data_IF_989242767517
#
_entry.id   IF_989242767517
#
_cell.length_a   1.000
_cell.length_b   1.000
_cell.length_c   1.000
_cell.angle_alpha   90.00
_cell.angle_beta   90.00
_cell.angle_gamma   90.00
#
_symmetry.space_group_name_H-M   'P 1'
#
loop_
_entity.id
_entity.type
_entity.pdbx_description
1 polymer ?
#
# COMPACT_ATOMS: atom_id res chain seq x y z
N UNK A 1 21.21 -1.48 15.91
CA UNK A 1 22.37 -0.83 16.93
C UNK A 1 23.78 -0.01 16.39
N UNK A 2 23.92 -1.42 15.59
CA UNK A 2 25.82 -1.17 15.41
C UNK A 2 26.16 -0.26 14.37
N UNK A 3 25.58 0.21 13.26
CA UNK A 3 25.50 1.24 12.30
C UNK A 3 24.93 2.15 12.40
N UNK A 4 23.85 2.70 13.44
CA UNK A 4 23.23 3.85 13.05
C UNK A 4 22.86 4.26 14.84
N UNK A 5 23.41 3.81 16.03
CA UNK A 5 22.67 4.00 16.76
C UNK A 5 21.48 4.22 17.53
N UNK A 6 20.76 4.43 18.71
CA UNK A 6 19.61 4.36 19.20
C UNK A 6 19.04 5.63 18.57
N UNK A 7 19.13 6.60 18.32
CA UNK A 7 18.41 7.58 17.60
C UNK A 7 17.89 6.98 16.20
N UNK A 8 18.76 6.71 15.09
CA UNK A 8 18.00 6.20 13.91
C UNK A 8 17.23 4.89 14.15
N UNK A 9 17.19 4.04 15.19
CA UNK A 9 16.60 2.91 15.71
C UNK A 9 14.85 3.60 16.21
N UNK A 10 15.42 4.77 16.66
CA UNK A 10 13.61 5.50 17.09
C UNK A 10 12.90 6.43 15.82
N UNK A 11 13.88 6.56 14.77
CA UNK A 11 13.24 6.85 13.84
C UNK A 11 12.90 6.20 13.11
N UNK A 12 13.39 4.93 13.05
CA UNK A 12 12.97 3.67 12.13
C UNK A 12 11.24 2.87 12.90
N UNK A 13 12.01 3.12 14.35
CA UNK A 13 10.94 2.49 15.29
C UNK A 13 9.48 3.46 14.51
N UNK A 14 9.58 4.68 14.73
CA UNK A 14 8.75 5.37 14.81
C UNK A 14 7.79 5.42 13.01
N UNK A 15 8.89 4.89 11.83
CA UNK A 15 8.39 4.74 10.80
C UNK A 15 7.58 3.34 10.64
N UNK A 16 7.99 2.20 10.89
CA UNK A 16 7.63 1.05 11.21
C UNK A 16 6.35 1.33 11.80
N UNK A 17 6.08 1.84 12.96
CA UNK A 17 4.76 1.97 13.83
C UNK A 17 3.53 2.54 13.04
N UNK A 18 3.49 3.51 12.21
CA UNK A 18 2.98 3.97 11.27
C UNK A 18 2.69 3.39 10.17
N UNK A 19 3.32 2.44 9.67
CA UNK A 19 3.07 1.47 8.55
C UNK A 19 2.09 0.65 9.32
N UNK A 20 2.62 0.01 10.17
CA UNK A 20 1.87 -1.08 10.75
C UNK A 20 0.56 -0.59 11.11
N UNK A 21 -0.21 0.51 10.98
CA UNK A 21 -1.24 1.08 11.05
C UNK A 21 -1.79 1.29 9.83
N UNK A 22 -1.56 1.33 8.85
CA UNK A 22 -1.96 1.49 7.58
C UNK A 22 -2.17 0.17 6.97
N UNK A 23 -1.40 -0.66 7.70
CA UNK A 23 -1.52 -2.22 7.29
C UNK A 23 -2.97 -2.74 7.92
N UNK A 24 -2.91 -2.63 8.98
CA UNK A 24 -4.41 -3.32 9.86
C UNK A 24 -5.78 -2.63 9.20
N UNK A 25 -5.61 -1.33 8.23
CA UNK A 25 -7.00 -1.10 7.63
C UNK A 25 -7.03 -1.93 6.16
N UNK A 26 -5.27 -2.49 5.66
CA UNK A 26 -5.76 -2.90 4.34
C UNK A 26 -5.58 -4.61 4.36
N UNK A 27 -4.89 -5.06 5.44
CA UNK A 27 -5.04 -6.75 5.73
C UNK A 27 -6.25 -7.00 5.80
N UNK A 28 -7.34 -6.40 6.55
CA UNK A 28 -8.87 -7.03 7.17
C UNK A 28 -9.13 -7.90 6.07
N UNK A 29 -8.90 -7.77 4.70
CA UNK A 29 -9.86 -8.81 3.47
C UNK A 29 -9.13 -9.95 3.14
N UNK A 30 -7.82 -9.60 3.50
CA UNK A 30 -6.69 -11.06 3.53
C UNK A 30 -7.65 -12.52 3.50
N UNK A 31 -8.09 -12.64 5.29
CA UNK A 31 -8.68 -14.15 5.20
C UNK A 31 -9.65 -14.09 4.27
N UNK A 32 -11.14 -13.40 3.79
CA UNK A 32 -12.19 -13.73 2.98
C UNK A 32 -11.78 -13.60 1.58
N UNK A 33 -10.63 -13.22 1.08
CA UNK A 33 -10.00 -13.83 -0.17
C UNK A 33 -9.82 -15.24 -0.30
N UNK A 34 -8.69 -15.33 0.89
CA UNK A 34 -7.83 -16.75 1.20
C UNK A 34 -9.21 -17.74 0.75
N UNK A 35 -10.12 -17.48 1.82
CA UNK A 35 -11.58 -18.49 1.49
C UNK A 35 -11.82 -18.62 0.32
N UNK A 36 -12.16 -17.57 -0.46
CA UNK A 36 -12.53 -17.37 -1.35
C UNK A 36 -11.84 -18.38 -2.46
N UNK A 37 -10.78 -17.94 -2.29
CA UNK A 37 -9.75 -18.81 -3.61
C UNK A 37 -9.48 -19.97 -3.09
N UNK A 38 -9.69 -20.93 -2.09
CA UNK A 38 -9.75 -22.40 -1.48
C UNK A 38 -11.17 -22.98 -1.91
N UNK A 39 -12.06 -22.48 -2.03
CA UNK A 39 -13.38 -22.71 -2.28
C UNK A 39 -13.60 -22.77 -3.67
N UNK A 40 -13.32 -21.75 -4.41
CA UNK A 40 -13.10 -22.02 -5.77
C UNK A 40 -11.96 -22.83 -6.56
N UNK A 41 -10.95 -23.21 -6.05
CA UNK A 41 -9.79 -24.52 -5.82
C UNK A 41 -10.57 -25.65 -5.63
N UNK A 42 -10.78 -25.98 -4.49
CA UNK A 42 -11.44 -27.30 -4.46
C UNK A 42 -12.44 -27.53 -5.21
N UNK A 43 -13.73 -26.36 -6.02
CA UNK A 43 -14.81 -26.56 -6.95
C UNK A 43 -13.84 -26.87 -8.32
N UNK A 44 -12.87 -26.57 -8.42
CA UNK A 44 -11.94 -26.57 -9.67
C UNK A 44 -12.11 -25.33 -10.57
N UNK A 45 -12.86 -24.97 -10.22
CA UNK A 45 -13.65 -23.48 -10.91
C UNK A 45 -11.74 -22.37 -11.21
N UNK A 46 -11.19 -22.66 -12.35
CA UNK A 46 -10.14 -21.93 -12.26
C UNK A 46 -10.62 -20.69 -13.00
N UNK A 47 -11.58 -20.48 -13.73
CA UNK A 47 -12.03 -18.90 -14.02
C UNK A 47 -12.48 -18.51 -12.81
N UNK A 48 -13.02 -18.82 -11.64
CA UNK A 48 -13.77 -17.82 -10.47
C UNK A 48 -12.38 -17.45 -10.05
N UNK A 49 -11.09 -18.15 -9.95
CA UNK A 49 -10.20 -17.93 -9.30
C UNK A 49 -9.47 -16.48 -9.93
N UNK A 50 -9.31 -16.94 -11.85
CA UNK A 50 -8.84 -15.72 -12.33
C UNK A 50 -9.60 -14.42 -12.02
N UNK A 51 -11.39 -14.49 -11.97
CA UNK A 51 -11.83 -13.00 -11.18
C UNK A 51 -11.34 -12.62 -10.71
N UNK A 52 -11.30 -13.35 -9.24
CA UNK A 52 -10.74 -13.01 -7.83
C UNK A 52 -9.77 -12.16 -8.10
N UNK A 53 -8.75 -12.77 -8.61
CA UNK A 53 -7.48 -12.15 -8.98
C UNK A 53 -7.42 -11.08 -8.98
N UNK A 54 -7.96 -11.04 -10.96
CA UNK A 54 -7.41 -9.98 -11.36
C UNK A 54 -8.53 -8.86 -11.36
N UNK A 55 -9.38 -8.64 -9.97
CA UNK A 55 -10.16 -7.64 -9.85
C UNK A 55 -9.39 -7.68 -8.52
N UNK A 56 -9.70 -8.00 -7.61
CA UNK A 56 -9.46 -7.72 -6.26
C UNK A 56 -7.84 -7.40 -5.85
N UNK A 57 -7.07 -8.38 -6.46
CA UNK A 57 -5.58 -8.10 -6.43
C UNK A 57 -5.48 -5.85 -6.56
N UNK A 58 -5.91 -5.58 -7.86
CA UNK A 58 -5.38 -4.58 -7.93
C UNK A 58 -6.60 -3.27 -7.61
N UNK A 59 -8.17 -3.77 -7.14
CA UNK A 59 -8.58 -2.79 -6.16
C UNK A 59 -8.11 -2.58 -4.80
N UNK A 60 -7.53 -3.83 -4.38
CA UNK A 60 -6.63 -3.51 -2.77
C UNK A 60 -5.78 -3.15 -2.68
N UNK A 61 -4.52 -2.81 -3.77
CA UNK A 61 -3.59 -2.23 -3.96
C UNK A 61 -4.11 -0.58 -4.38
N UNK A 62 -5.02 -0.45 -4.93
CA UNK A 62 -5.39 1.43 -5.12
C UNK A 62 -5.66 1.53 -4.00
N UNK A 63 -6.50 1.13 -2.94
CA UNK A 63 -6.84 1.55 -2.06
C UNK A 63 -5.55 1.97 -0.80
N UNK A 64 -4.43 0.70 -0.44
CA UNK A 64 -3.29 0.68 -0.06
C UNK A 64 -2.45 1.81 -0.62
N UNK A 65 -2.88 2.13 -1.91
CA UNK A 65 -1.87 2.98 -2.19
C UNK A 65 -2.37 4.40 -1.98
N UNK A 66 -3.78 4.59 -2.03
CA UNK A 66 -3.98 5.85 -1.42
C UNK A 66 -3.85 6.32 -0.24
N UNK A 67 -3.52 5.33 0.14
CA UNK A 67 -3.16 5.64 2.16
C UNK A 67 -1.77 5.70 2.56
N UNK A 68 -1.12 4.74 1.68
CA UNK A 68 0.45 4.68 1.35
C UNK A 68 0.84 6.41 1.18
N UNK A 69 0.25 6.31 -0.33
CA UNK A 69 0.68 8.15 -0.87
C UNK A 69 0.65 9.25 -0.24
N UNK A 70 -0.48 8.93 0.65
CA UNK A 70 -1.27 10.44 1.17
C UNK A 70 -0.18 10.25 2.83
N UNK A 71 0.37 9.31 3.36
CA UNK A 71 1.46 9.60 4.53
C UNK A 71 2.67 9.48 4.18
N UNK A 72 2.97 9.48 2.85
CA UNK A 72 4.42 9.30 2.29
C UNK A 72 4.31 11.22 2.12
N UNK A 73 3.55 11.43 1.46
CA UNK A 73 3.26 12.91 1.19
C UNK A 73 3.49 13.70 2.46
N UNK A 74 2.65 13.26 3.79
CA UNK A 74 2.41 14.30 4.99
C UNK A 74 3.62 13.57 6.09
N UNK A 75 4.77 12.88 5.73
CA UNK A 75 5.41 11.83 6.29
C UNK A 75 6.34 13.16 7.56
N UNK A 76 6.84 14.55 6.93
CA UNK A 76 7.27 15.30 8.05
C UNK A 76 6.30 15.75 8.75
N UNK A 77 5.47 16.22 8.84
CA UNK A 77 3.88 16.82 9.56
C UNK A 77 3.58 15.76 10.56
N UNK A 78 4.12 14.09 9.82
CA UNK A 78 3.21 13.04 10.73
C UNK A 78 4.54 13.08 11.79
N UNK A 79 5.51 12.97 11.61
CA UNK A 79 6.58 12.82 12.04
C UNK A 79 6.78 13.35 13.07
N UNK A 80 6.91 15.11 13.15
CA UNK A 80 6.46 16.23 14.12
C UNK A 80 5.06 15.74 14.77
N UNK A 81 4.29 15.45 14.41
CA UNK A 81 3.33 15.45 14.82
C UNK A 81 2.97 14.36 16.21
N UNK A 82 3.47 12.98 16.22
CA UNK A 82 3.04 11.95 16.87
C UNK A 82 4.46 11.68 17.66
N UNK A 83 6.06 12.21 17.16
CA UNK A 83 7.21 11.89 17.97
C UNK A 83 7.98 13.25 18.04
N UNK A 84 7.22 14.36 18.10
CA UNK A 84 7.85 15.70 18.16
C UNK A 84 8.92 16.52 17.27
N UNK A 85 9.71 17.38 17.54
CA UNK A 85 10.51 18.15 16.68
C UNK A 85 11.67 17.60 16.55
N UNK A 86 11.73 16.55 17.63
CA UNK A 86 12.76 15.64 17.55
C UNK A 86 13.00 14.54 16.30
N UNK A 87 11.88 14.06 16.02
CA UNK A 87 11.24 13.54 14.89
C UNK A 87 11.06 13.42 13.55
N UNK A 88 11.47 14.82 13.43
CA UNK A 88 11.58 15.69 11.95
C UNK A 88 12.16 14.82 11.16
N UNK A 89 13.51 15.09 11.78
CA UNK A 89 14.41 14.15 10.85
C UNK A 89 14.03 12.49 10.36
N UNK A 90 13.08 11.99 11.10
CA UNK A 90 12.52 10.74 10.48
C UNK A 90 11.61 10.47 9.05
N UNK A 91 11.20 12.14 8.70
CA UNK A 91 10.55 12.19 7.47
C UNK A 91 10.28 11.64 6.90
N UNK A 92 11.92 11.27 5.81
CA UNK A 92 12.47 10.77 4.53
C UNK A 92 12.00 8.78 5.30
N UNK A 93 12.18 8.21 6.04
CA UNK A 93 12.41 6.95 6.61
C UNK A 93 10.50 6.44 6.45
N UNK A 94 10.23 7.77 7.35
CA UNK A 94 8.08 7.22 7.27
C UNK A 94 7.62 7.51 6.12
N UNK A 95 8.47 8.52 4.92
CA UNK A 95 7.70 8.50 3.68
C UNK A 95 8.06 7.11 2.62
N UNK A 96 9.60 6.77 2.78
CA UNK A 96 9.65 5.64 2.33
C UNK A 96 8.73 4.55 3.08
N UNK A 97 8.43 4.29 3.91
CA UNK A 97 7.98 3.16 4.95
C UNK A 97 6.76 3.50 4.74
N UNK A 98 5.73 4.02 4.17
CA UNK A 98 4.44 4.13 4.22
C UNK A 98 4.25 3.39 2.35
N UNK A 99 5.32 3.32 2.12
CA UNK A 99 5.15 2.20 0.97
C UNK A 99 5.04 0.70 1.19
N UNK A 100 5.53 0.44 2.40
CA UNK A 100 5.61 -0.80 2.66
C UNK A 100 4.38 -1.64 3.35
N UNK A 101 3.18 -0.98 3.41
CA UNK A 101 1.94 -1.57 4.08
C UNK A 101 1.33 -2.08 2.47
N UNK A 102 1.67 -1.04 1.33
CA UNK A 102 0.80 -1.08 0.58
C UNK A 102 1.43 -2.61 -0.46
N UNK A 103 2.87 -2.90 0.08
CA UNK A 103 3.59 -4.03 -0.64
C UNK A 103 3.47 -5.36 0.38
N UNK A 104 3.01 -4.99 1.40
CA UNK A 104 2.53 -6.06 2.47
C UNK A 104 1.43 -6.47 2.29
N UNK A 105 0.21 -6.13 1.69
CA UNK A 105 -1.17 -6.60 1.91
C UNK A 105 -1.08 -7.13 0.39
N UNK A 106 -0.26 -6.14 -0.87
CA UNK A 106 -0.93 -7.20 -1.90
C UNK A 106 0.61 -8.48 -1.86
N UNK A 107 1.10 -8.56 -1.03
CA UNK A 107 1.92 -9.72 -0.96
C UNK A 107 1.34 -10.93 0.01
N UNK A 108 0.44 -10.28 1.03
CA UNK A 108 -0.42 -11.27 1.22
C UNK A 108 -1.58 -12.17 0.32
N UNK A 109 -2.04 -11.17 -0.53
CA UNK A 109 -2.97 -11.61 -1.09
C UNK A 109 -2.56 -12.52 -2.45
N UNK A 110 -1.58 -12.42 -2.77
CA UNK A 110 -0.55 -13.13 -3.59
C UNK A 110 -0.23 -14.17 -3.04
N UNK A 111 0.04 -13.90 -1.60
CA UNK A 111 0.78 -15.70 -0.71
C UNK A 111 -0.59 -16.76 -0.99
N UNK A 112 -1.82 -16.11 -0.78
CA UNK A 112 -3.15 -16.89 -0.08
C UNK A 112 -3.73 -17.55 -0.89
N UNK A 113 -3.13 -17.17 -2.60
CA UNK A 113 -3.20 -18.14 -4.44
C UNK A 113 -2.13 -19.53 -3.98
N UNK A 114 -1.12 -19.35 -2.84
CA UNK A 114 -0.17 -20.13 -3.33
C UNK A 114 -0.85 -21.57 -2.02
N UNK A 115 -0.97 -20.75 -0.70
CA UNK A 115 -1.80 -21.32 0.12
C UNK A 115 -3.33 -22.33 -0.23
N UNK A 116 -3.98 -21.81 -1.10
CA UNK A 116 -5.41 -22.85 -1.39
C UNK A 116 -4.99 -23.01 -2.57
N UNK A 117 -3.97 -23.30 -3.13
CA UNK A 117 -3.93 -24.22 -4.18
C UNK A 117 -2.96 -25.29 -4.28
N UNK A 118 -2.20 -25.50 -3.05
CA UNK A 118 -1.15 -26.14 -2.26
C UNK A 118 -0.02 -26.21 -2.68
N UNK A 119 0.17 -25.08 -3.05
CA UNK A 119 1.56 -24.75 -4.19
C UNK A 119 2.75 -24.24 -2.74
N UNK A 120 2.73 -24.92 -1.72
CA UNK A 120 3.36 -24.37 -0.73
C UNK A 120 5.14 -24.53 -0.56
N UNK A 121 5.54 -25.28 -1.53
CA UNK A 121 6.94 -25.93 -1.87
C UNK A 121 7.33 -24.61 -2.60
N UNK A 122 6.66 -24.39 -3.45
CA UNK A 122 7.26 -23.18 -4.63
C UNK A 122 6.89 -22.07 -3.24
N UNK A 123 6.07 -21.76 -2.50
CA UNK A 123 6.47 -20.36 -1.74
C UNK A 123 7.42 -20.38 -0.66
N UNK A 124 7.91 -21.56 -0.16
CA UNK A 124 9.09 -21.42 0.45
C UNK A 124 10.14 -21.54 -0.08
N UNK A 125 10.65 -22.12 -1.25
CA UNK A 125 11.57 -21.65 -1.81
C UNK A 125 11.61 -20.21 -2.89
N UNK A 126 11.08 -19.68 -2.82
CA UNK A 126 10.52 -18.33 -2.89
C UNK A 126 10.92 -17.61 -1.71
N UNK A 127 10.89 -17.51 -0.96
CA UNK A 127 10.85 -17.02 0.45
C UNK A 127 12.03 -16.83 1.14
N UNK A 128 12.74 -18.29 1.06
CA UNK A 128 14.57 -18.33 1.14
C UNK A 128 15.33 -17.97 -0.10
N UNK A 129 14.87 -17.60 -1.27
CA UNK A 129 15.61 -16.77 -2.01
C UNK A 129 15.63 -15.56 -1.82
N UNK A 130 14.61 -14.98 -1.30
CA UNK A 130 13.97 -13.62 -1.24
C UNK A 130 14.76 -13.41 0.13
N UNK A 131 15.08 -14.11 1.27
CA UNK A 131 15.68 -14.28 2.63
C UNK A 131 17.32 -13.93 2.32
N UNK A 132 17.88 -14.79 1.56
CA UNK A 132 18.82 -14.48 1.46
C UNK A 132 19.68 -13.52 0.52
N UNK A 133 18.57 -12.84 -0.63
CA UNK A 133 19.24 -12.35 -1.18
C UNK A 133 18.53 -11.27 -0.39
N UNK A 134 17.51 -10.52 0.57
CA UNK A 134 17.68 -9.81 1.71
C UNK A 134 19.07 -9.13 2.33
N UNK A 135 20.00 -9.83 2.89
CA UNK A 135 21.28 -9.85 3.58
C UNK A 135 22.16 -9.09 2.72
N UNK A 136 22.23 -9.02 1.53
CA UNK A 136 23.23 -8.59 0.41
C UNK A 136 22.61 -6.90 0.54
N UNK A 137 21.23 -6.53 1.00
CA UNK A 137 20.78 -5.40 0.49
C UNK A 137 20.70 -4.95 1.50
N UNK A 138 20.34 -5.60 2.51
CA UNK A 138 21.02 -4.61 3.92
C UNK A 138 21.91 -4.51 4.37
N UNK A 139 23.14 -5.00 3.94
CA UNK A 139 24.52 -4.65 4.19
C UNK A 139 24.72 -3.09 3.13
N UNK A 140 24.35 -3.22 2.16
CA UNK A 140 24.68 -1.99 0.94
C UNK A 140 24.21 -1.09 1.89
N UNK A 141 22.84 -1.34 2.12
CA UNK A 141 21.75 0.29 2.80
C UNK A 141 22.04 0.80 4.04
N UNK A 142 23.02 -0.46 4.69
CA UNK A 142 23.20 0.12 6.33
C UNK A 142 25.06 -0.12 6.92
N UNK A 143 26.03 -0.44 6.11
CA UNK A 143 27.03 -0.81 6.47
C UNK A 143 27.32 0.78 6.11
N UNK A 144 28.66 1.07 6.85
CA UNK A 144 29.23 2.09 6.42
C UNK A 144 30.33 2.27 5.09
N UNK A 145 30.00 3.81 4.29
CA UNK A 145 31.11 3.96 3.35
C UNK A 145 32.55 2.79 3.48
N UNK A 146 33.11 2.57 4.43
CA UNK A 146 34.66 2.28 4.66
C UNK A 146 34.16 0.49 4.21
N UNK A 147 33.22 -0.23 4.62
CA UNK A 147 32.72 -1.54 4.27
C UNK A 147 31.72 -2.04 2.95
N UNK A 148 32.02 -0.84 2.55
CA UNK A 148 31.23 -1.22 0.61
C UNK A 148 29.63 -0.71 0.95
N UNK A 149 29.53 -0.01 2.30
CA UNK A 149 28.01 0.26 2.46
C UNK A 149 27.63 1.44 2.13
N UNK A 150 26.20 1.92 2.27
CA UNK A 150 25.54 3.25 2.01
C UNK A 150 25.70 4.43 3.43
N UNK A 151 25.16 3.69 4.78
CA UNK A 151 25.48 3.95 5.80
C UNK A 151 23.91 5.14 5.94
N UNK A 152 23.10 4.60 5.20
CA UNK A 152 21.73 5.78 5.29
C UNK A 152 20.98 5.55 6.83
N UNK A 153 21.45 4.84 7.66
CA UNK A 153 20.61 4.56 8.77
C UNK A 153 18.87 4.43 8.54
N UNK A 154 18.45 5.08 9.44
CA UNK A 154 17.00 4.63 8.93
C UNK A 154 16.07 4.51 8.18
N UNK A 155 16.63 5.75 7.15
CA UNK A 155 16.15 6.00 5.51
C UNK A 155 16.59 4.44 4.79
N UNK A 156 17.88 4.32 4.85
CA UNK A 156 18.60 2.82 4.62
C UNK A 156 17.65 1.45 4.44
N UNK A 157 17.54 1.58 6.22
CA UNK A 157 16.76 0.30 6.94
C UNK A 157 15.25 0.70 5.95
N UNK A 158 14.42 1.87 5.74
CA UNK A 158 13.28 1.60 5.28
C UNK A 158 13.47 1.37 3.88
N UNK A 159 14.42 1.90 3.17
CA UNK A 159 14.51 1.64 1.75
C UNK A 159 14.67 0.37 1.66
N UNK A 160 15.65 -0.19 2.20
CA UNK A 160 16.05 -1.51 2.24
C UNK A 160 14.54 -2.80 2.40
N UNK A 161 13.43 -1.96 3.38
CA UNK A 161 12.29 -2.99 3.25
C UNK A 161 11.19 -2.58 2.34
N UNK A 162 11.46 -1.66 2.19
CA UNK A 162 10.00 -1.57 0.70
C UNK A 162 10.51 -1.68 -0.44
N UNK A 163 12.51 -2.64 -1.18
CA UNK A 163 12.88 -2.53 -1.87
C UNK A 163 12.66 -4.12 -2.18
N UNK A 164 13.13 -4.49 -1.18
CA UNK A 164 12.93 -6.22 -0.95
C UNK A 164 11.47 -6.87 -0.64
N UNK A 165 10.56 -6.00 -0.32
CA UNK A 165 9.29 -5.96 -0.32
C UNK A 165 8.63 -5.88 -1.91
N UNK A 166 8.79 -5.42 -2.49
CA UNK A 166 8.67 -4.96 -3.75
C UNK A 166 9.29 -5.98 -4.88
N UNK A 167 10.48 -6.42 -5.00
CA UNK A 167 10.84 -6.99 -5.63
C UNK A 167 10.16 -8.93 -5.23
N UNK A 168 9.94 -9.42 -3.90
CA UNK A 168 9.59 -10.23 -3.42
C UNK A 168 8.47 -10.76 -4.05
N UNK A 169 7.44 -9.31 -3.25
CA UNK A 169 5.88 -9.51 -3.68
C UNK A 169 5.70 -9.90 -5.75
N UNK A 170 6.17 -8.54 -5.83
CA UNK A 170 6.50 -8.94 -8.08
C UNK A 170 7.04 -10.45 -8.07
N UNK A 171 7.91 -10.89 -7.79
CA UNK A 171 8.17 -12.49 -7.89
C UNK A 171 7.21 -13.38 -7.69
N UNK A 172 6.82 -13.80 -6.54
CA UNK A 172 5.69 -14.23 -6.29
C UNK A 172 4.62 -13.92 -7.22
N UNK A 173 4.07 -12.82 -7.36
CA UNK A 173 2.91 -12.60 -8.57
C UNK A 173 3.32 -12.86 -9.59
N UNK A 174 4.24 -13.04 -10.45
CA UNK A 174 4.63 -13.24 -11.43
C UNK A 174 4.38 -14.84 -11.52
N UNK A 175 4.51 -15.45 -10.57
CA UNK A 175 4.93 -17.04 -10.36
C UNK A 175 2.87 -17.54 -10.78
N UNK A 176 2.07 -16.21 -9.64
CA UNK A 176 0.69 -16.77 -9.85
C UNK A 176 0.16 -16.33 -11.14
N UNK A 177 0.27 -15.35 -11.70
CA UNK A 177 -0.47 -14.77 -13.06
C UNK A 177 -0.03 -15.65 -14.02
N UNK A 178 1.36 -16.17 -14.52
CA UNK A 178 1.53 -17.39 -15.00
C UNK A 178 0.67 -18.96 -15.02
N UNK A 179 0.61 -19.34 -13.42
CA UNK A 179 -0.22 -20.36 -13.19
C UNK A 179 -1.57 -19.90 -13.68
N UNK A 180 -2.21 -18.37 -13.75
CA UNK A 180 -3.47 -18.38 -14.14
C UNK A 180 -3.35 -18.27 -15.49
N UNK A 181 -2.68 -17.65 -16.29
CA UNK A 181 -2.56 -17.55 -17.48
C UNK A 181 -2.96 -15.84 -17.64
N UNK A 182 -2.97 -15.28 -16.65
CA UNK A 182 -3.26 -13.74 -16.62
C UNK A 182 -1.67 -12.41 -17.10
N UNK A 183 -1.59 -11.84 -17.54
CA UNK A 183 -1.05 -10.53 -18.48
C UNK A 183 -0.13 -10.24 -17.26
N UNK A 184 0.63 -10.38 -16.65
CA UNK A 184 1.70 -10.10 -15.35
C UNK A 184 1.90 -8.54 -15.81
N UNK A 185 2.68 -7.96 -17.38
CA UNK A 185 2.98 -6.62 -17.91
C UNK A 185 1.38 -5.36 -17.50
N UNK A 186 -0.01 -6.02 -17.36
CA UNK A 186 -1.15 -5.09 -16.90
C UNK A 186 -0.81 -5.00 -14.95
N UNK A 187 -0.64 -5.98 -14.50
CA UNK A 187 -0.66 -5.52 -13.14
C UNK A 187 1.02 -4.59 -12.78
N UNK A 188 1.59 -4.69 -13.51
CA UNK A 188 2.78 -3.89 -12.78
C UNK A 188 3.00 -2.56 -13.54
N UNK A 189 1.91 -2.53 -14.79
CA UNK A 189 1.20 -1.26 -15.21
C UNK A 189 0.15 -0.54 -14.67
N UNK A 190 -0.32 -1.49 -13.88
CA UNK A 190 -1.10 -0.35 -12.65
C UNK A 190 -0.64 -0.44 -11.61
N UNK A 191 0.46 -1.20 -10.81
CA UNK A 191 1.33 -0.46 -9.53
C UNK A 191 1.70 1.05 -10.26
N UNK A 192 2.28 0.91 -11.20
CA UNK A 192 3.29 2.16 -11.34
C UNK A 192 1.57 3.30 -11.68
N UNK A 193 1.04 3.44 -12.83
CA UNK A 193 -0.07 4.42 -13.08
C UNK A 193 -0.80 4.77 -11.55
N UNK A 194 -1.57 3.95 -10.87
CA UNK A 194 -2.06 3.77 -9.38
C UNK A 194 -1.40 5.17 -8.96
N UNK A 195 -0.35 4.97 -8.47
CA UNK A 195 0.59 5.49 -7.32
C UNK A 195 0.89 6.73 -8.07
N UNK A 196 1.12 6.84 -9.33
CA UNK A 196 1.67 8.33 -9.87
C UNK A 196 0.32 9.20 -9.83
N UNK A 197 -0.62 8.59 -10.11
CA UNK A 197 -2.23 9.03 -10.32
C UNK A 197 -2.26 9.92 -8.81
N UNK A 198 -2.40 8.61 -7.72
CA UNK A 198 -2.20 9.08 -6.24
C UNK A 198 -1.32 9.89 -5.72
N UNK A 199 0.02 10.19 -6.16
CA UNK A 199 0.66 11.25 -5.80
C UNK A 199 0.36 12.63 -6.49
N UNK A 200 0.15 12.22 -7.33
CA UNK A 200 -0.17 13.39 -8.75
C UNK A 200 -1.22 14.35 -7.84
N UNK A 201 -2.34 13.87 -7.89
CA UNK A 201 -3.99 14.08 -6.90
C UNK A 201 -3.04 14.60 -5.25
N UNK A 202 -2.41 13.69 -4.69
CA UNK A 202 -1.99 13.98 -3.14
C UNK A 202 -1.62 15.32 -3.74
N UNK A 203 0.07 15.45 -4.17
CA UNK A 203 1.00 16.03 -4.12
C UNK A 203 0.10 17.83 -4.51
N UNK A 204 -0.81 17.48 -5.41
CA UNK A 204 -1.50 19.39 -5.64
C UNK A 204 -2.73 19.52 -4.19
N UNK A 205 -3.11 18.64 -3.79
CA UNK A 205 -4.25 18.67 -2.58
C UNK A 205 -3.13 19.28 -1.44
N UNK A 206 -2.02 18.92 -0.95
CA UNK A 206 -1.41 18.87 0.11
C UNK A 206 -0.22 20.11 -0.53
N UNK A 207 0.30 20.90 -1.83
CA UNK A 207 0.95 21.67 -1.70
C UNK A 207 -0.09 23.32 -2.09
N UNK A 208 -1.15 22.89 -2.38
CA UNK A 208 -2.63 24.31 -2.25
C UNK A 208 -2.56 24.15 -0.84
N UNK A 209 -3.19 23.49 -0.43
CA UNK A 209 -3.39 23.59 1.30
C UNK A 209 -2.22 24.44 2.05
N UNK A 210 -0.94 24.17 1.62
CA UNK A 210 0.19 24.40 2.40
C UNK A 210 0.81 26.27 2.50
N UNK A 211 -0.06 26.58 1.19
CA UNK A 211 0.33 27.88 0.36
C UNK A 211 -0.27 28.70 1.35
N UNK A 212 -1.60 27.89 2.10
CA UNK A 212 -3.15 29.04 2.85
C UNK A 212 -2.50 28.75 4.14
N UNK A 213 -2.60 27.59 4.58
CA UNK A 213 -2.56 27.04 6.09
C UNK A 213 -1.34 26.73 6.76
N UNK A 214 -0.96 27.82 7.56
CA UNK A 214 0.59 27.21 8.59
C UNK A 214 0.18 26.32 9.71
N UNK A 215 -0.95 26.11 9.76
CA UNK A 215 -1.27 25.41 10.90
C UNK A 215 -0.76 23.58 11.08
N UNK A 216 0.00 23.14 11.27
CA UNK A 216 0.46 22.04 10.52
C UNK A 216 -0.43 21.13 10.89
N UNK A 217 -1.45 20.59 11.75
CA UNK A 217 -2.63 19.90 12.48
C UNK A 217 -3.55 20.20 11.48
N UNK A 218 -3.84 21.74 11.37
CA UNK A 218 -5.20 21.88 10.22
C UNK A 218 -4.62 21.32 8.58
N UNK A 219 -3.47 21.78 8.18
CA UNK A 219 -3.48 21.88 6.73
C UNK A 219 -3.15 20.39 6.70
N UNK A 220 -2.86 19.13 7.70
CA UNK A 220 -2.98 17.58 7.33
C UNK A 220 -4.18 17.20 6.96
N UNK A 221 -5.49 17.71 8.41
CA UNK A 221 -7.01 17.14 7.91
C UNK A 221 -7.41 18.50 6.84
N UNK A 222 -7.57 19.06 6.40
CA UNK A 222 -7.91 19.28 5.51
C UNK A 222 -7.33 18.86 3.99
N UNK A 223 -5.88 18.60 3.61
CA UNK A 223 -5.41 18.22 2.69
C UNK A 223 -5.52 16.86 2.68
N UNK A 224 -5.56 15.94 3.77
CA UNK A 224 -6.70 14.96 3.48
C UNK A 224 -8.17 14.93 2.98
N UNK A 225 -8.72 15.54 3.35
CA UNK A 225 -10.18 15.86 2.90
C UNK A 225 -10.05 15.96 1.31
N UNK A 226 -9.14 16.81 1.01
CA UNK A 226 -9.42 17.49 -0.11
C UNK A 226 -8.62 15.93 -1.28
N UNK A 227 -7.74 15.67 -0.48
CA UNK A 227 -7.05 14.63 -1.68
C UNK A 227 -8.14 13.35 -1.25
N UNK A 228 -8.92 13.03 -0.34
CA UNK A 228 -10.02 12.15 -0.70
C UNK A 228 -11.50 12.49 -1.44
N UNK A 229 -11.34 13.57 -1.39
CA UNK A 229 -12.49 14.10 -2.56
C UNK A 229 -11.82 14.02 -3.89
N UNK A 230 -10.86 14.47 -4.15
CA UNK A 230 -10.19 14.25 -5.26
C UNK A 230 -10.10 12.47 -5.64
N UNK A 231 -9.46 11.69 -4.92
CA UNK A 231 -9.48 10.39 -5.60
C UNK A 231 -10.94 9.97 -5.64
N UNK A 232 -11.84 10.42 -4.84
CA UNK A 232 -13.38 10.13 -5.40
C UNK A 232 -13.84 10.33 -6.69
N UNK A 233 -13.33 11.94 -6.94
CA UNK A 233 -13.44 12.08 -8.54
C UNK A 233 -12.83 11.60 -9.28
N UNK A 234 -11.67 11.21 -9.38
CA UNK A 234 -10.96 10.17 -9.69
C UNK A 234 -11.58 8.69 -10.48
N UNK A 235 -12.13 8.26 -9.32
CA UNK A 235 -12.82 6.74 -9.34
C UNK A 235 -14.50 7.23 -10.30
N UNK A 236 -14.93 8.14 -10.23
CA UNK A 236 -16.21 8.44 -10.25
C UNK A 236 -16.24 9.13 -11.40
N UNK A 237 -15.37 9.79 -12.25
CA UNK A 237 -14.92 9.78 -13.55
C UNK A 237 -13.66 8.78 -14.51
N UNK A 238 -13.22 7.84 -14.12
CA UNK A 238 -12.78 6.71 -14.18
C UNK A 238 -12.63 5.95 -13.55
N UNK A 239 -14.16 4.97 -13.67
CA UNK A 239 -14.28 3.32 -12.42
C UNK A 239 -13.09 2.20 -12.83
N UNK A 240 -12.78 2.14 -14.14
CA UNK A 240 -11.47 1.29 -14.20
C UNK A 240 -10.45 2.01 -13.84
N UNK A 241 -10.37 2.44 -13.79
CA UNK A 241 -9.13 2.78 -12.37
C UNK A 241 -8.70 1.70 -11.11
N UNK A 242 -10.02 1.79 -10.74
CA UNK A 242 -10.15 0.89 -9.69
C UNK A 242 -10.91 -0.55 -10.19
N UNK A 243 -10.95 -1.21 -11.49
CA UNK A 243 -11.13 -2.30 -11.78
C UNK A 243 -13.05 -2.20 -11.42
N UNK A 244 -13.37 -1.58 -11.54
CA UNK A 244 -14.84 -1.45 -11.04
C UNK A 244 -15.93 -0.80 -12.81
N UNK A 245 -17.03 -1.47 -12.85
CA UNK A 245 -17.57 -1.13 -13.79
C UNK A 245 -18.67 0.01 -13.30
N UNK A 246 -19.51 1.11 -14.27
CA UNK A 246 -19.88 2.23 -13.74
C UNK A 246 -21.43 2.12 -13.33
N UNK A 247 -21.62 0.58 -13.18
CA UNK A 247 -22.91 0.46 -12.81
C UNK A 247 -22.81 -0.37 -11.23
N UNK A 248 -21.31 -1.03 -11.28
CA UNK A 248 -21.00 -1.26 -9.81
C UNK A 248 -21.10 -0.08 -9.27
N UNK A 249 -20.01 0.58 -9.38
CA UNK A 249 -20.50 2.11 -8.59
C UNK A 249 -21.48 2.78 -8.34
N UNK A 250 -22.34 2.46 -8.92
CA UNK A 250 -23.69 3.36 -9.05
C UNK A 250 -24.42 2.57 -8.19
N UNK A 251 -24.58 0.79 -8.20
CA UNK A 251 -24.95 -0.21 -6.66
C UNK A 251 -24.20 0.59 -5.44
N UNK A 252 -22.92 0.45 -5.17
CA UNK A 252 -22.42 1.13 -4.17
C UNK A 252 -22.82 2.18 -3.57
N UNK A 253 -23.09 3.04 -4.62
CA UNK A 253 -23.47 4.72 -4.14
C UNK A 253 -25.18 4.72 -3.50
N UNK A 254 -25.67 3.68 -4.15
CA UNK A 254 -27.25 3.56 -3.83
C UNK A 254 -27.43 2.98 -2.12
N UNK A 255 -26.39 1.56 -2.15
CA UNK A 255 -26.04 0.91 -1.08
C UNK A 255 -25.62 2.03 -0.08
N UNK A 256 -24.97 2.37 0.18
CA UNK A 256 -24.30 3.67 1.15
C UNK A 256 -25.27 4.53 1.63
N UNK A 257 -26.05 5.14 0.17
CA UNK A 257 -27.19 6.15 0.38
C UNK A 257 -28.42 5.70 1.56
N UNK A 258 -28.22 3.80 1.12
CA UNK A 258 -29.29 2.84 2.07
C UNK A 258 -28.99 2.83 3.33
N UNK A 259 -27.73 3.07 3.47
CA UNK A 259 -27.29 2.87 4.69
C UNK A 259 -27.22 3.92 5.94
N UNK A 260 -27.36 5.04 5.61
CA UNK A 260 -27.32 6.95 5.86
C UNK A 260 -28.45 7.00 6.81
N UNK A 261 -28.22 6.65 8.17
CA UNK A 261 -29.94 7.01 9.32
C UNK A 261 -30.06 8.28 9.30
N UNK A 262 -31.39 8.20 8.82
CA UNK A 262 -32.62 8.64 8.79
C UNK A 262 -32.74 10.63 8.46
N UNK A 263 -32.25 10.93 9.16
CA UNK A 263 -32.40 12.58 8.69
C UNK A 263 -31.85 13.23 7.65
N UNK A 264 -30.68 12.74 6.95
CA UNK A 264 -30.09 13.11 6.13
C UNK A 264 -30.53 12.29 4.34
N UNK A 265 -31.57 11.51 4.78
CA UNK A 265 -32.42 10.55 3.42
C UNK A 265 -33.40 11.39 3.05
N UNK A 266 -33.29 12.66 3.76
CA UNK A 266 -34.96 13.71 3.16
C UNK A 266 -34.59 14.99 2.64
N UNK A 267 -33.11 15.37 2.90
CA UNK A 267 -32.45 16.03 2.27
C UNK A 267 -32.25 16.02 0.52
N UNK A 268 -32.03 14.93 0.23
CA UNK A 268 -31.45 15.12 -0.94
C UNK A 268 -32.32 14.13 -2.08
N UNK A 269 -33.71 13.98 -1.51
CA UNK A 269 -34.53 13.97 -2.47
C UNK A 269 -35.83 14.71 -2.98
N UNK A 270 -35.05 15.69 -2.04
CA UNK A 270 -35.81 17.70 -2.71
C UNK A 270 -34.96 18.19 -3.71
#
# INVERSE_FOLDING_TARGET
QWFGGSAEQGFYGLSYKISVIVFMFTSALTPLLTREFAKAYGERNLAQIRHLFSRYIPLLYTIAAYLAVFVALQAGKIGTLLGGREFQQAGAAIAIMAFYPLHQTYGQLTDALFYATGRTRLYLVLGIIIMLAGLPVTWIFLAPPGWLGLGWGSTGLALRMVVVQILAVNLKHWFNTRFLGLPYGSFLAHQAYSVLILAGAGWMCVAGVDRVIEVDWLAFLISGGLYTLACAAVVWLWPAFMFLTREELAAMARDARARLPGPWSKWMNS
#
